data_IF_555561208151
#
_entry.id   IF_555561208151
#
_cell.length_a   1.000
_cell.length_b   1.000
_cell.length_c   1.000
_cell.angle_alpha   90.00
_cell.angle_beta   90.00
_cell.angle_gamma   90.00
#
_symmetry.space_group_name_H-M   'P 1'
#
loop_
_entity.id
_entity.type
_entity.pdbx_description
1 polymer ?
#
# COMPACT_ATOMS: atom_id res chain seq x y z
N UNK A 1 50.69 26.63 63.42
CA UNK A 1 51.18 25.67 61.94
C UNK A 1 50.33 26.27 60.85
N UNK A 2 50.29 26.63 59.98
CA UNK A 2 49.71 27.42 59.08
C UNK A 2 50.20 26.47 57.97
N UNK A 3 49.24 25.99 57.27
CA UNK A 3 49.19 25.66 56.11
C UNK A 3 48.49 25.89 55.24
N UNK A 4 48.69 26.61 53.82
CA UNK A 4 48.15 27.40 52.51
C UNK A 4 48.08 26.28 51.61
N UNK A 5 46.85 25.91 51.29
CA UNK A 5 46.02 25.33 49.94
C UNK A 5 46.10 26.10 48.87
N UNK A 6 46.92 26.33 48.04
CA UNK A 6 46.78 27.05 46.58
C UNK A 6 45.67 26.85 45.87
N UNK A 7 44.73 27.65 45.75
CA UNK A 7 43.60 27.60 44.58
C UNK A 7 44.59 27.93 43.40
N UNK A 8 44.50 26.87 42.65
CA UNK A 8 44.90 26.75 41.19
C UNK A 8 43.70 27.03 39.99
N UNK A 9 44.33 27.84 39.65
CA UNK A 9 43.79 28.84 38.70
C UNK A 9 43.69 28.33 37.50
N UNK A 10 42.22 28.26 36.94
CA UNK A 10 41.50 27.44 35.67
C UNK A 10 42.70 28.09 34.94
N UNK A 11 42.40 27.90 34.07
CA UNK A 11 43.32 28.99 32.41
C UNK A 11 41.65 28.87 31.93
N UNK A 12 41.50 30.54 31.94
CA UNK A 12 40.37 30.86 30.97
C UNK A 12 40.23 30.09 29.50
N UNK A 13 38.90 29.52 29.29
CA UNK A 13 38.99 29.13 28.06
C UNK A 13 37.62 29.99 26.87
N UNK A 14 38.47 31.14 26.74
CA UNK A 14 37.94 32.02 26.06
C UNK A 14 38.75 32.12 24.93
N UNK A 15 38.03 31.68 23.30
CA UNK A 15 37.85 31.88 22.49
C UNK A 15 38.16 30.14 21.85
N UNK A 16 37.14 29.82 21.47
CA UNK A 16 37.09 28.32 19.87
C UNK A 16 36.02 29.27 19.07
N UNK A 17 36.08 30.54 18.85
CA UNK A 17 35.43 30.85 17.48
C UNK A 17 36.26 29.97 16.40
N UNK A 18 36.14 28.63 16.21
CA UNK A 18 36.15 27.73 15.09
C UNK A 18 35.82 28.00 13.93
N UNK A 19 35.97 28.34 13.05
CA UNK A 19 35.82 28.28 11.75
C UNK A 19 34.27 27.76 11.75
N UNK A 20 33.08 28.64 11.31
CA UNK A 20 31.61 28.01 10.76
C UNK A 20 31.84 26.80 9.95
N UNK A 21 31.66 25.21 10.78
CA UNK A 21 31.77 24.09 10.10
C UNK A 21 31.25 24.16 8.67
N UNK A 22 31.43 24.64 7.22
CA UNK A 22 30.87 24.38 6.45
C UNK A 22 30.09 23.14 5.99
N UNK A 23 28.38 23.52 5.66
CA UNK A 23 27.78 22.30 5.77
C UNK A 23 27.90 21.19 4.72
N UNK A 24 28.97 20.28 4.39
CA UNK A 24 29.04 19.35 3.51
C UNK A 24 27.63 19.13 2.08
N UNK A 25 28.38 18.89 1.09
CA UNK A 25 27.20 18.90 0.07
C UNK A 25 26.49 17.73 0.18
N UNK A 26 26.43 16.73 0.94
CA UNK A 26 26.18 15.37 1.33
C UNK A 26 24.82 15.60 2.32
N UNK A 27 25.23 16.48 3.91
CA UNK A 27 24.48 16.76 4.64
C UNK A 27 22.86 17.66 4.01
N UNK A 28 23.44 18.43 3.24
CA UNK A 28 22.90 19.36 2.79
C UNK A 28 21.71 18.22 2.20
N UNK A 29 21.92 17.45 1.26
CA UNK A 29 20.92 16.46 0.69
C UNK A 29 20.10 15.84 1.65
N UNK A 30 21.04 15.00 2.68
CA UNK A 30 19.93 14.23 3.96
C UNK A 30 18.93 15.40 4.71
N UNK A 31 19.20 16.47 5.15
CA UNK A 31 18.15 17.52 5.21
C UNK A 31 17.48 17.54 4.23
N UNK A 32 17.22 18.25 3.26
CA UNK A 32 16.51 18.32 1.82
C UNK A 32 15.37 16.68 2.06
N UNK A 33 16.24 15.71 2.58
CA UNK A 33 15.47 14.07 2.61
C UNK A 33 14.58 14.44 3.52
N UNK A 34 15.14 14.51 4.98
CA UNK A 34 14.21 14.56 6.13
C UNK A 34 13.08 15.63 5.83
N UNK A 35 12.65 16.54 4.97
CA UNK A 35 11.48 17.02 4.93
C UNK A 35 10.42 16.09 5.00
N UNK A 36 10.73 14.71 4.84
CA UNK A 36 9.84 14.04 4.75
C UNK A 36 9.35 13.30 6.30
N UNK A 37 10.10 13.85 7.17
CA UNK A 37 9.74 13.75 8.35
C UNK A 37 8.84 15.15 9.32
N UNK A 38 7.57 14.77 9.90
CA UNK A 38 6.81 15.82 10.38
C UNK A 38 8.58 16.98 11.06
N UNK A 39 7.76 18.15 11.07
CA UNK A 39 8.57 19.91 11.70
C UNK A 39 8.72 19.46 13.18
N UNK A 40 7.97 18.76 13.74
CA UNK A 40 8.24 18.75 15.14
C UNK A 40 9.26 17.43 15.53
N UNK A 41 9.41 16.59 14.67
CA UNK A 41 10.49 15.27 14.44
C UNK A 41 11.52 15.64 14.12
N UNK A 42 11.99 16.62 13.22
CA UNK A 42 13.10 16.95 12.89
C UNK A 42 13.71 18.27 13.54
N UNK A 43 12.59 19.19 14.11
CA UNK A 43 13.28 20.06 15.17
C UNK A 43 13.74 19.62 16.58
N UNK A 44 13.38 18.51 17.06
CA UNK A 44 13.91 17.77 18.23
C UNK A 44 14.95 16.50 17.72
N UNK A 45 14.92 15.84 16.53
CA UNK A 45 16.09 14.90 16.72
C UNK A 45 16.56 14.90 14.79
N UNK A 46 16.35 15.85 14.30
CA UNK A 46 16.93 16.29 12.46
C UNK A 46 18.58 16.02 12.74
N UNK A 47 19.14 16.77 13.54
CA UNK A 47 20.44 16.49 13.20
C UNK A 47 20.81 15.82 14.08
N UNK A 48 20.39 14.72 15.05
CA UNK A 48 21.05 13.36 15.41
C UNK A 48 20.91 12.01 14.18
N UNK A 49 19.46 12.24 13.43
CA UNK A 49 19.41 11.41 11.96
C UNK A 49 20.52 12.03 10.69
N UNK A 50 20.31 12.99 10.91
CA UNK A 50 22.01 13.20 9.48
C UNK A 50 23.44 12.49 9.82
N UNK A 51 23.56 13.28 11.53
CA UNK A 51 24.61 12.86 12.09
C UNK A 51 24.70 11.37 11.97
N UNK A 52 23.53 10.26 12.24
CA UNK A 52 23.98 8.56 12.12
C UNK A 52 24.21 8.74 10.73
N UNK A 53 23.30 9.16 9.37
CA UNK A 53 23.89 8.91 8.12
C UNK A 53 24.90 9.08 7.80
N UNK A 54 25.65 10.49 8.20
CA UNK A 54 26.87 10.86 7.49
C UNK A 54 27.97 9.73 8.24
N UNK A 55 27.58 9.09 9.80
CA UNK A 55 28.70 8.16 9.98
C UNK A 55 28.27 6.85 9.43
N UNK A 56 27.48 6.41 8.64
CA UNK A 56 26.90 5.73 7.93
C UNK A 56 27.56 5.60 6.51
N UNK A 57 27.96 6.77 6.11
CA UNK A 57 28.52 6.80 4.63
C UNK A 57 30.04 6.55 4.68
N UNK A 58 30.63 6.57 3.55
CA UNK A 58 32.02 6.63 3.29
C UNK A 58 32.25 8.06 3.02
N UNK A 59 33.19 8.56 3.54
CA UNK A 59 34.11 10.25 3.60
C UNK A 59 33.62 10.66 2.24
N UNK A 60 33.89 10.14 0.96
CA UNK A 60 34.32 10.37 0.00
C UNK A 60 32.94 10.29 -1.04
N UNK A 61 31.92 10.00 -0.28
CA UNK A 61 30.64 9.90 -1.11
C UNK A 61 29.99 11.34 -0.96
N UNK A 62 29.39 11.85 -2.31
CA UNK A 62 29.14 13.32 -2.06
C UNK A 62 27.34 13.30 -2.29
N UNK A 63 27.05 12.46 -2.39
CA UNK A 63 25.65 12.20 -2.51
C UNK A 63 25.12 10.55 -1.78
N UNK A 64 23.79 10.96 -1.02
CA UNK A 64 23.19 9.69 -0.77
C UNK A 64 23.05 8.34 -1.84
N UNK A 65 23.01 7.21 -1.39
CA UNK A 65 22.73 6.14 -2.13
C UNK A 65 21.06 6.20 -2.59
N UNK A 66 20.57 5.19 -3.62
CA UNK A 66 19.33 4.93 -3.76
C UNK A 66 18.53 4.61 -2.61
N UNK A 67 19.43 3.46 -2.00
CA UNK A 67 18.91 2.83 -0.58
C UNK A 67 18.38 3.73 0.28
N UNK A 68 19.62 4.65 1.09
CA UNK A 68 19.84 5.26 2.33
C UNK A 68 18.34 6.32 1.49
N UNK A 69 18.02 6.73 0.66
CA UNK A 69 17.00 7.80 0.30
C UNK A 69 15.79 7.19 0.47
N UNK A 70 15.85 6.17 0.07
CA UNK A 70 14.07 5.24 0.52
C UNK A 70 13.81 4.80 1.75
N UNK A 71 15.29 4.79 2.66
CA UNK A 71 15.09 4.56 3.93
C UNK A 71 14.80 5.96 4.68
N UNK A 72 15.48 6.52 4.59
CA UNK A 72 14.93 8.24 5.05
C UNK A 72 13.17 8.46 4.63
N UNK A 73 12.78 8.17 3.43
CA UNK A 73 11.22 8.96 3.05
C UNK A 73 10.66 7.54 3.71
N UNK A 74 11.14 6.38 3.54
CA UNK A 74 10.17 5.73 4.37
C UNK A 74 9.99 5.83 6.00
N UNK A 75 11.06 5.95 6.45
CA UNK A 75 10.90 6.29 7.78
C UNK A 75 10.20 7.81 8.08
N UNK A 76 10.68 8.59 7.46
CA UNK A 76 9.53 9.75 7.43
C UNK A 76 8.06 9.89 6.82
N UNK A 77 8.01 9.02 6.01
CA UNK A 77 6.51 8.45 5.81
C UNK A 77 5.97 7.84 7.20
N UNK A 78 6.37 7.00 7.65
CA UNK A 78 6.22 6.27 8.95
C UNK A 78 5.84 7.04 10.02
N UNK A 79 6.81 8.11 10.04
CA UNK A 79 6.80 8.93 11.77
C UNK A 79 5.79 10.32 10.79
N UNK A 80 5.26 10.36 9.96
CA UNK A 80 4.17 11.05 10.19
C UNK A 80 2.40 10.47 10.05
N UNK A 81 2.41 9.13 9.55
CA UNK A 81 1.36 8.27 10.21
C UNK A 81 1.54 8.26 11.57
N UNK A 82 2.47 7.81 12.08
CA UNK A 82 2.68 8.47 13.74
C UNK A 82 1.63 9.13 14.38
N UNK A 83 2.24 10.11 13.60
CA UNK A 83 1.74 11.57 14.26
C UNK A 83 0.32 11.84 14.01
N UNK A 84 -0.30 11.36 12.97
CA UNK A 84 -1.55 11.87 12.48
C UNK A 84 -2.45 10.50 13.22
N UNK A 85 -1.86 9.59 13.66
CA UNK A 85 -2.48 8.23 14.58
C UNK A 85 -3.15 7.51 13.95
N UNK A 86 -2.05 7.44 11.63
CA UNK A 86 -2.49 6.65 11.69
C UNK A 86 -1.73 5.15 11.41
N UNK A 87 -1.12 4.98 12.48
CA UNK A 87 -0.50 3.88 13.10
C UNK A 87 -1.38 2.48 12.35
N UNK A 88 -2.43 2.44 12.22
CA UNK A 88 -3.01 1.85 11.74
C UNK A 88 -3.06 1.16 9.82
N UNK A 89 -2.96 1.95 9.32
CA UNK A 89 -2.62 1.98 8.05
C UNK A 89 -1.24 1.23 7.72
N UNK A 90 -0.31 1.90 8.11
CA UNK A 90 0.92 1.34 7.73
C UNK A 90 0.99 -0.57 8.52
N UNK A 91 0.56 -0.77 9.38
CA UNK A 91 0.27 -1.93 9.58
C UNK A 91 -0.68 -3.11 8.63
N UNK A 92 -2.03 -2.49 8.57
CA UNK A 92 -2.80 -2.81 7.68
C UNK A 92 -2.29 -3.25 6.53
N UNK A 93 -1.32 -2.55 5.53
CA UNK A 93 -0.59 -2.86 3.99
C UNK A 93 -0.06 -3.70 3.97
N UNK A 94 0.62 -4.84 4.73
CA UNK A 94 0.76 -6.01 4.33
C UNK A 94 -0.47 -7.18 4.39
N UNK A 95 -1.39 -7.07 4.79
CA UNK A 95 -2.58 -7.74 5.43
C UNK A 95 -3.09 -7.48 3.64
N UNK A 96 -3.65 -6.32 3.75
CA UNK A 96 -4.01 -5.49 2.24
C UNK A 96 -3.50 -6.24 0.68
N UNK A 97 -2.18 -6.32 1.36
CA UNK A 97 -1.47 -7.01 -0.17
C UNK A 97 -1.67 -8.39 0.13
N UNK A 98 -1.43 -8.91 1.17
CA UNK A 98 -1.87 -10.63 1.08
C UNK A 98 -3.49 -10.76 0.02
N UNK A 99 -4.21 -10.03 0.66
CA UNK A 99 -5.75 -10.29 0.02
C UNK A 99 -5.57 -9.85 -1.25
N UNK A 100 -4.70 -8.92 -2.01
CA UNK A 100 -4.48 -8.21 -3.31
C UNK A 100 -4.15 -9.30 -4.15
N UNK A 101 -3.36 -10.34 -3.85
CA UNK A 101 -2.70 -11.10 -4.11
C UNK A 101 -3.38 -12.52 -4.29
N UNK A 102 -4.15 -12.65 -2.89
CA UNK A 102 -4.98 -13.48 -3.29
C UNK A 102 -6.49 -13.48 -4.11
N UNK A 103 -7.15 -12.20 -4.10
CA UNK A 103 -8.46 -11.98 -5.19
C UNK A 103 -7.59 -12.07 -6.69
N UNK A 104 -6.07 -11.64 -6.40
CA UNK A 104 -5.70 -11.61 -8.17
C UNK A 104 -5.37 -13.33 -8.21
N UNK A 105 -5.18 -14.02 -8.04
CA UNK A 105 -5.07 -15.41 -7.65
C UNK A 105 -6.26 -16.14 -8.50
N UNK A 106 -7.48 -15.50 -7.73
CA UNK A 106 -8.34 -16.25 -8.32
C UNK A 106 -9.16 -15.56 -9.48
N UNK A 107 -8.90 -14.32 -9.65
CA UNK A 107 -9.31 -13.70 -10.69
C UNK A 107 -8.50 -14.25 -12.14
N UNK A 108 -7.67 -14.69 -11.47
CA UNK A 108 -6.76 -15.26 -12.97
C UNK A 108 -7.23 -15.94 -13.21
N UNK A 109 -6.96 -17.21 -12.13
CA UNK A 109 -7.56 -18.48 -12.17
C UNK A 109 -9.27 -19.22 -12.77
N UNK A 110 -10.09 -17.98 -12.40
CA UNK A 110 -11.52 -17.91 -13.03
C UNK A 110 -11.46 -17.59 -14.33
N UNK A 111 -10.73 -16.56 -14.68
CA UNK A 111 -10.23 -15.87 -16.03
C UNK A 111 -9.50 -16.73 -16.75
N UNK A 112 -8.68 -17.06 -16.65
CA UNK A 112 -7.74 -18.17 -17.37
C UNK A 112 -8.89 -19.47 -17.82
N UNK A 113 -10.43 -19.80 -16.96
CA UNK A 113 -10.50 -20.78 -17.23
C UNK A 113 -11.88 -20.40 -18.35
N UNK A 114 -12.64 -19.72 -17.66
CA UNK A 114 -13.33 -19.60 -17.72
C UNK A 114 -14.21 -18.46 -19.21
N UNK A 115 -13.10 -18.09 -19.57
CA UNK A 115 -13.00 -17.06 -20.10
C UNK A 115 -11.81 -17.13 -21.77
N UNK A 116 -10.76 -17.34 -21.36
CA UNK A 116 -9.92 -17.68 -22.06
C UNK A 116 -9.77 -18.91 -23.02
N UNK A 117 -10.05 -19.86 -21.98
CA UNK A 117 -9.45 -21.86 -22.99
C UNK A 117 -11.21 -22.10 -23.16
N UNK A 118 -12.79 -20.94 -22.87
CA UNK A 118 -13.88 -21.28 -23.74
C UNK A 118 -13.93 -21.53 -25.29
N UNK A 119 -14.36 -23.02 -25.79
CA UNK A 119 -14.05 -23.07 -26.79
C UNK A 119 -15.48 -22.54 -27.59
N UNK A 120 -15.02 -20.79 -28.21
CA UNK A 120 -16.10 -20.33 -29.28
C UNK A 120 -15.58 -20.06 -30.32
N UNK A 121 -16.74 -20.65 -31.40
CA UNK A 121 -16.78 -21.15 -32.58
C UNK A 121 -15.84 -19.77 -33.12
N UNK A 122 -15.23 -20.13 -34.21
CA UNK A 122 -14.51 -19.43 -35.10
C UNK A 122 -14.79 -18.18 -35.92
N UNK A 123 -16.23 -18.11 -35.68
CA UNK A 123 -17.22 -16.84 -36.94
C UNK A 123 -16.63 -15.74 -35.82
N UNK A 124 -16.72 -16.15 -34.50
CA UNK A 124 -17.42 -14.96 -33.57
C UNK A 124 -16.09 -14.59 -33.19
N UNK A 125 -14.92 -15.01 -33.16
CA UNK A 125 -14.08 -14.70 -32.69
C UNK A 125 -12.59 -14.63 -34.19
N UNK A 126 -12.48 -13.60 -34.74
CA UNK A 126 -11.76 -13.76 -36.33
C UNK A 126 -9.94 -13.98 -36.05
N UNK A 127 -9.55 -13.53 -34.96
CA UNK A 127 -8.11 -13.64 -34.04
C UNK A 127 -7.99 -14.24 -32.81
N UNK A 128 -7.29 -15.29 -32.76
CA UNK A 128 -7.28 -16.47 -31.18
C UNK A 128 -5.90 -16.17 -31.30
N UNK A 129 -5.22 -16.02 -29.98
CA UNK A 129 -3.79 -16.45 -29.81
C UNK A 129 -3.68 -18.31 -29.13
N UNK A 130 -3.72 -18.85 -30.44
CA UNK A 130 -3.61 -20.22 -30.36
C UNK A 130 -4.74 -20.91 -29.61
N UNK A 131 -5.09 -21.90 -28.64
CA UNK A 131 -6.12 -22.04 -28.26
C UNK A 131 -7.04 -21.30 -27.03
N UNK A 132 -6.36 -20.34 -27.02
CA UNK A 132 -7.01 -18.87 -26.06
C UNK A 132 -7.36 -17.71 -26.84
N UNK A 133 -8.69 -17.25 -26.13
CA UNK A 133 -9.30 -15.91 -26.95
C UNK A 133 -8.31 -14.88 -27.25
N UNK A 134 -7.96 -14.79 -26.43
CA UNK A 134 -6.95 -13.30 -26.44
C UNK A 134 -5.47 -13.23 -25.71
N UNK A 135 -4.81 -12.25 -25.51
CA UNK A 135 -3.60 -11.97 -24.86
C UNK A 135 -3.52 -12.08 -23.36
N UNK A 136 -4.48 -12.22 -23.07
CA UNK A 136 -5.34 -12.52 -21.37
C UNK A 136 -4.69 -13.47 -20.79
N UNK A 137 -4.50 -14.96 -21.69
CA UNK A 137 -3.58 -16.14 -21.31
C UNK A 137 -1.90 -15.75 -20.84
N UNK A 138 -1.51 -14.75 -21.00
CA UNK A 138 -0.38 -14.55 -20.53
C UNK A 138 -0.41 -13.96 -19.21
N UNK A 139 -1.04 -13.17 -19.47
CA UNK A 139 -1.26 -12.15 -18.05
C UNK A 139 -2.03 -13.32 -16.95
N UNK A 140 -3.28 -13.54 -17.31
CA UNK A 140 -3.50 -14.55 -16.15
C UNK A 140 -2.55 -16.01 -15.88
N UNK A 141 -1.66 -16.45 -16.76
CA UNK A 141 -0.93 -17.33 -16.58
C UNK A 141 0.42 -16.36 -15.41
N UNK A 142 0.63 -15.09 -16.14
CA UNK A 142 1.61 -14.26 -15.34
C UNK A 142 1.40 -13.90 -13.69
N UNK A 143 -0.02 -13.73 -13.55
CA UNK A 143 -0.53 -13.26 -12.41
C UNK A 143 -0.44 -14.98 -11.46
N UNK A 144 -1.07 -15.80 -11.70
CA UNK A 144 -1.08 -17.36 -11.09
C UNK A 144 0.41 -17.80 -10.58
N UNK A 145 1.57 -17.24 -11.24
CA UNK A 145 3.15 -17.37 -11.09
C UNK A 145 3.47 -16.65 -10.17
N UNK A 146 2.94 -15.40 -10.25
CA UNK A 146 3.17 -13.98 -9.32
C UNK A 146 2.27 -14.39 -7.89
N UNK A 147 1.18 -15.50 -7.74
CA UNK A 147 0.78 -15.63 -6.70
C UNK A 147 1.30 -17.17 -6.21
N UNK A 148 1.37 -18.27 -7.08
CA UNK A 148 2.73 -19.17 -6.47
C UNK A 148 3.55 -18.54 -5.96
N UNK A 149 4.33 -17.90 -6.55
CA UNK A 149 5.61 -17.13 -6.11
C UNK A 149 5.62 -16.51 -4.49
N UNK A 150 4.47 -15.47 -4.25
CA UNK A 150 4.24 -15.38 -3.11
C UNK A 150 4.04 -16.65 -1.94
N UNK A 151 3.60 -17.60 -2.48
CA UNK A 151 4.13 -19.31 -1.24
C UNK A 151 5.60 -19.50 -0.80
N UNK A 152 5.92 -19.49 -2.44
CA UNK A 152 7.14 -20.48 -2.33
C UNK A 152 8.34 -19.77 -2.12
N UNK A 153 8.49 -18.59 -2.50
CA UNK A 153 9.92 -17.81 -2.41
C UNK A 153 10.26 -17.19 -1.65
N UNK A 154 11.22 -16.62 -1.75
CA UNK A 154 11.78 -15.64 -0.57
C UNK A 154 10.92 -14.17 -1.33
N UNK A 155 10.20 -13.36 -0.12
CA UNK A 155 9.12 -12.02 -0.54
C UNK A 155 10.15 -11.01 -1.08
N UNK A 156 11.18 -11.27 -1.76
CA UNK A 156 12.37 -10.18 -2.60
C UNK A 156 11.95 -10.63 -3.80
N UNK A 157 11.83 -12.23 -4.22
CA UNK A 157 11.39 -12.95 -5.52
C UNK A 157 9.97 -12.55 -5.67
N UNK A 158 9.11 -13.16 -4.75
CA UNK A 158 7.37 -12.58 -4.74
C UNK A 158 7.17 -11.39 -5.55
N UNK A 159 7.80 -10.37 -4.78
CA UNK A 159 7.66 -8.72 -5.32
C UNK A 159 7.86 -8.63 -6.43
N UNK A 160 9.36 -9.21 -7.10
CA UNK A 160 9.70 -8.84 -8.51
C UNK A 160 8.76 -9.86 -9.66
N UNK A 161 8.14 -10.82 -9.20
CA UNK A 161 6.84 -11.93 -10.15
C UNK A 161 5.54 -10.92 -9.93
N UNK A 162 5.69 -9.78 -8.89
CA UNK A 162 4.07 -9.58 -9.01
C UNK A 162 4.95 -7.92 -10.01
N UNK A 163 5.99 -7.29 -9.77
CA UNK A 163 6.43 -6.55 -10.44
C UNK A 163 6.20 -6.90 -12.21
N UNK A 164 7.00 -8.00 -12.36
CA UNK A 164 6.96 -8.60 -13.74
C UNK A 164 5.61 -8.46 -14.26
N UNK A 165 4.42 -9.43 -13.17
CA UNK A 165 3.17 -9.51 -14.17
C UNK A 165 1.99 -7.97 -14.30
N UNK A 166 2.52 -7.05 -12.68
CA UNK A 166 2.17 -5.30 -13.47
C UNK A 166 2.78 -5.31 -14.78
N UNK A 167 4.02 -5.17 -15.07
CA UNK A 167 4.60 -4.94 -16.34
C UNK A 167 4.02 -5.34 -17.66
N UNK A 168 3.81 -7.27 -17.61
CA UNK A 168 3.02 -7.54 -18.45
C UNK A 168 1.79 -7.12 -18.61
N UNK A 169 0.96 -7.06 -17.71
CA UNK A 169 -0.36 -6.45 -17.69
C UNK A 169 -0.37 -4.82 -18.80
N UNK A 170 0.72 -3.73 -18.56
CA UNK A 170 0.80 -3.08 -18.75
C UNK A 170 1.10 -2.85 -19.79
N UNK A 171 1.75 -3.63 -20.42
CA UNK A 171 2.40 -4.14 -21.82
C UNK A 171 1.57 -4.81 -22.75
N UNK A 172 0.55 -5.35 -22.27
CA UNK A 172 -0.68 -5.97 -23.33
C UNK A 172 -1.37 -4.56 -23.29
N UNK A 173 -1.52 -3.57 -23.18
CA UNK A 173 -2.28 -2.59 -23.95
C UNK A 173 -1.67 -1.67 -24.58
N UNK A 174 -0.66 -1.95 -25.55
CA UNK A 174 0.12 -1.44 -26.63
C UNK A 174 0.25 -2.65 -27.61
N UNK A 175 0.23 -4.03 -26.52
CA UNK A 175 0.87 -4.85 -27.66
C UNK A 175 -0.63 -5.32 -28.73
N UNK A 176 -1.60 -5.17 -27.89
CA UNK A 176 -2.85 -5.73 -28.76
C UNK A 176 -2.88 -4.97 -29.80
N UNK A 177 -2.93 -3.77 -30.04
CA UNK A 177 -2.80 -2.62 -31.38
C UNK A 177 -1.86 -2.73 -32.32
N UNK A 178 -0.29 -3.20 -32.05
CA UNK A 178 0.43 -3.37 -32.53
C UNK A 178 0.68 -5.32 -33.41
N UNK A 179 0.26 -6.32 -32.77
CA UNK A 179 0.36 -7.40 -33.04
C UNK A 179 -1.15 -7.81 -33.79
N UNK A 180 -2.23 -7.00 -33.87
CA UNK A 180 -3.93 -7.31 -34.76
C UNK A 180 -4.42 -8.02 -33.58
N UNK A 181 -3.99 -8.53 -32.06
CA UNK A 181 -4.56 -9.53 -31.58
C UNK A 181 -5.23 -8.85 -30.67
N UNK A 182 -6.37 -9.99 -30.02
CA UNK A 182 -7.49 -9.44 -28.94
C UNK A 182 -7.03 -9.17 -27.80
N UNK A 183 -7.04 -8.51 -26.73
CA UNK A 183 -6.87 -8.38 -25.40
C UNK A 183 -8.20 -8.39 -24.41
N UNK A 184 -7.64 -8.49 -23.40
CA UNK A 184 -8.67 -7.99 -22.07
C UNK A 184 -9.67 -6.86 -22.07
N UNK A 185 -10.20 -6.20 -22.19
CA UNK A 185 -11.00 -4.48 -21.78
C UNK A 185 -10.14 -4.23 -20.71
N UNK A 186 -10.17 -2.78 -21.02
CA UNK A 186 -9.52 -1.86 -19.79
C UNK A 186 -9.84 -1.94 -18.87
N UNK A 187 -11.82 -2.11 -18.72
CA UNK A 187 -12.22 -2.29 -17.25
C UNK A 187 -11.84 -4.08 -16.31
N UNK A 188 -11.36 -4.58 -16.74
CA UNK A 188 -10.60 -5.74 -16.18
C UNK A 188 -9.19 -5.35 -15.87
N UNK A 189 -8.61 -5.10 -16.73
CA UNK A 189 -7.35 -4.73 -16.43
C UNK A 189 -6.42 -3.38 -15.63
N UNK A 190 -7.36 -2.41 -15.88
CA UNK A 190 -7.25 -1.64 -14.54
C UNK A 190 -7.20 -1.71 -12.88
N UNK A 191 -8.72 -2.63 -12.63
CA UNK A 191 -8.39 -3.18 -11.41
C UNK A 191 -7.63 -3.86 -11.08
N UNK A 192 -7.02 -4.77 -12.08
CA UNK A 192 -5.76 -5.82 -11.59
C UNK A 192 -4.78 -5.30 -11.49
N UNK A 193 -4.60 -4.63 -11.94
CA UNK A 193 -3.50 -3.15 -11.98
C UNK A 193 -3.42 -2.45 -10.86
N UNK A 194 -4.81 -2.16 -10.17
CA UNK A 194 -4.67 -1.52 -8.50
C UNK A 194 -4.58 -2.48 -7.66
N UNK A 195 -5.00 -3.67 -7.66
CA UNK A 195 -4.88 -4.41 -6.88
C UNK A 195 -3.27 -5.03 -7.15
N UNK A 196 -2.50 -4.91 -8.06
CA UNK A 196 -0.96 -5.58 -8.12
C UNK A 196 -0.76 -4.33 -7.77
N UNK A 197 -0.69 -3.23 -7.82
CA UNK A 197 -0.12 -2.05 -7.03
C UNK A 197 0.11 -2.24 -5.58
N UNK A 198 -1.25 -2.74 -4.93
CA UNK A 198 -1.34 -2.55 -3.55
C UNK A 198 -0.55 -3.97 -2.97
N UNK A 199 -0.76 -5.05 -4.14
CA UNK A 199 0.15 -6.19 -3.74
C UNK A 199 1.99 -6.44 -3.33
N UNK A 200 2.75 -5.14 -4.47
CA UNK A 200 3.57 -4.78 -4.17
C UNK A 200 4.46 -3.90 -2.69
N UNK A 201 3.14 -4.08 -1.41
CA UNK A 201 3.28 -3.57 -0.35
C UNK A 201 3.49 -5.05 0.46
N UNK A 202 3.57 -6.19 0.29
CA UNK A 202 3.98 -7.53 0.76
C UNK A 202 5.10 -7.53 1.76
N UNK A 203 4.97 -7.67 2.87
CA UNK A 203 5.95 -8.17 4.17
C UNK A 203 7.38 -8.43 3.56
N UNK A 204 8.78 -8.06 3.89
CA UNK A 204 9.59 -8.63 3.80
C UNK A 204 9.91 -9.82 4.39
N UNK A 205 9.22 -10.70 5.15
CA UNK A 205 9.12 -11.73 5.58
C UNK A 205 7.82 -11.90 6.00
N UNK A 206 6.79 -12.79 5.28
CA UNK A 206 5.63 -13.32 5.01
C UNK A 206 5.76 -14.34 6.51
N UNK A 207 4.88 -14.08 7.35
CA UNK A 207 4.64 -15.72 7.86
C UNK A 207 4.03 -16.41 6.92
N UNK A 208 3.52 -17.62 7.89
CA UNK A 208 2.16 -19.10 6.90
C UNK A 208 1.16 -18.16 6.88
N UNK A 209 0.52 -17.30 7.30
CA UNK A 209 -0.98 -16.06 7.62
C UNK A 209 -0.26 -15.57 6.19
N UNK A 210 0.75 -15.14 5.56
CA UNK A 210 0.49 -14.27 4.33
C UNK A 210 0.95 -15.21 3.58
N UNK A 211 1.53 -16.23 2.74
CA UNK A 211 1.57 -17.28 2.55
C UNK A 211 0.82 -18.15 1.49
N UNK A 212 -0.37 -18.69 2.61
CA UNK A 212 -1.51 -20.05 2.50
C UNK A 212 -2.49 -18.89 1.48
N UNK A 213 -2.56 -17.83 1.81
CA UNK A 213 -3.82 -17.17 1.23
C UNK A 213 -3.69 -17.24 -0.41
N UNK A 214 -2.81 -16.68 -0.98
CA UNK A 214 -2.54 -16.57 -2.48
C UNK A 214 -3.40 -17.60 -3.01
N UNK A 215 -2.56 -19.09 -2.62
CA UNK A 215 -2.64 -20.16 -3.39
C UNK A 215 -4.27 -20.79 -2.58
N UNK A 216 -5.09 -20.48 -1.85
CA UNK A 216 -6.02 -20.46 -1.29
C UNK A 216 -6.79 -19.76 -2.42
N UNK A 217 -6.58 -18.61 -2.67
CA UNK A 217 -7.40 -17.93 -3.37
C UNK A 217 -7.08 -18.59 -4.96
N UNK A 218 -6.67 -18.46 -5.86
CA UNK A 218 -6.33 -19.78 -6.49
C UNK A 218 -6.86 -20.46 -6.88
N UNK A 219 -7.00 -20.85 -5.74
CA UNK A 219 -8.07 -22.83 -6.17
C UNK A 219 -9.46 -22.57 -5.78
N UNK A 220 -9.60 -21.28 -4.92
CA UNK A 220 -10.82 -21.07 -4.84
C UNK A 220 -11.56 -20.12 -6.21
N UNK A 221 -10.83 -19.64 -7.36
CA UNK A 221 -11.06 -19.10 -8.57
C UNK A 221 -11.04 -20.26 -8.97
N UNK A 222 -10.52 -21.32 -9.84
CA UNK A 222 -10.45 -22.48 -10.06
C UNK A 222 -11.91 -23.51 -9.62
N UNK A 223 -12.08 -23.40 -8.29
CA UNK A 223 -13.27 -24.80 -8.22
C UNK A 223 -14.52 -23.23 -8.50
N UNK A 224 -14.37 -22.36 -8.37
CA UNK A 224 -15.71 -21.49 -8.87
C UNK A 224 -16.05 -21.60 -10.16
N UNK A 225 -14.61 -21.86 -11.27
CA UNK A 225 -15.13 -21.43 -12.45
C UNK A 225 -15.39 -23.49 -12.26
N UNK A 226 -14.55 -24.42 -12.12
CA UNK A 226 -15.28 -25.60 -12.04
C UNK A 226 -16.95 -26.05 -12.10
N UNK A 227 -17.47 -24.98 -10.79
CA UNK A 227 -18.64 -24.79 -10.39
C UNK A 227 -19.59 -24.22 -11.64
N UNK A 228 -19.19 -23.53 -11.91
CA UNK A 228 -20.11 -22.77 -13.61
C UNK A 228 -19.92 -23.74 -14.77
N UNK A 229 -18.90 -24.42 -15.14
CA UNK A 229 -19.11 -25.13 -15.85
C UNK A 229 -20.01 -26.55 -15.53
N UNK A 230 -20.05 -27.15 -14.50
CA UNK A 230 -20.91 -27.83 -14.02
C UNK A 230 -22.25 -27.68 -13.67
N UNK A 231 -22.22 -26.71 -13.14
CA UNK A 231 -23.73 -25.99 -13.01
C UNK A 231 -24.73 -25.67 -14.47
N UNK A 232 -24.00 -25.19 -15.53
CA UNK A 232 -24.24 -25.05 -16.87
C UNK A 232 -24.44 -25.76 -18.22
N UNK A 233 -24.61 -27.10 -17.24
CA UNK A 233 -24.44 -28.04 -18.20
C UNK A 233 -23.81 -28.48 -19.52
N UNK A 234 -22.71 -27.43 -19.63
CA UNK A 234 -22.00 -27.19 -20.86
C UNK A 234 -22.11 -25.80 -21.97
N UNK A 235 -23.26 -25.37 -21.18
CA UNK A 235 -23.82 -23.72 -21.51
C UNK A 235 -23.12 -23.00 -21.41
N UNK A 236 -22.39 -22.45 -22.06
CA UNK A 236 -21.37 -21.25 -21.95
C UNK A 236 -21.76 -19.79 -21.99
N UNK A 237 -22.70 -19.45 -20.19
CA UNK A 237 -23.18 -18.34 -20.12
C UNK A 237 -21.70 -16.94 -19.90
N UNK A 238 -20.43 -17.69 -19.66
CA UNK A 238 -19.31 -17.07 -19.53
C UNK A 238 -18.17 -16.73 -20.69
N UNK A 239 -18.85 -16.79 -21.54
CA UNK A 239 -17.97 -16.61 -23.03
C UNK A 239 -17.26 -15.80 -23.39
N UNK A 240 -17.46 -14.59 -22.66
CA UNK A 240 -16.43 -13.50 -22.89
C UNK A 240 -16.04 -12.56 -21.65
N UNK A 241 -15.41 -12.00 -21.63
CA UNK A 241 -14.92 -10.78 -20.41
C UNK A 241 -16.19 -10.03 -20.28
N UNK A 242 -17.08 -9.58 -21.55
CA UNK A 242 -18.81 -8.94 -21.38
C UNK A 242 -19.72 -9.72 -20.32
N UNK A 243 -19.68 -10.95 -20.19
CA UNK A 243 -20.90 -12.13 -19.27
C UNK A 243 -19.98 -12.13 -18.13
N UNK A 244 -18.55 -11.76 -18.11
CA UNK A 244 -18.35 -12.13 -16.87
C UNK A 244 -18.30 -10.81 -15.66
N UNK A 245 -18.44 -9.80 -16.16
CA UNK A 245 -18.27 -8.21 -15.62
C UNK A 245 -19.63 -8.39 -14.66
N UNK A 246 -20.67 -8.79 -14.72
CA UNK A 246 -21.77 -8.99 -13.98
C UNK A 246 -21.45 -9.68 -12.58
N UNK A 247 -20.58 -10.33 -13.07
CA UNK A 247 -20.17 -11.66 -11.94
C UNK A 247 -19.25 -11.16 -10.78
N UNK A 248 -18.44 -10.32 -11.80
CA UNK A 248 -16.94 -9.93 -11.46
C UNK A 248 -17.38 -8.63 -10.25
N UNK A 249 -18.34 -7.90 -10.78
CA UNK A 249 -19.10 -6.82 -9.83
C UNK A 249 -19.89 -7.21 -8.69
N UNK A 250 -20.76 -8.45 -8.65
CA UNK A 250 -21.33 -9.06 -7.86
C UNK A 250 -20.83 -9.71 -6.70
N UNK A 251 -19.35 -10.25 -7.17
CA UNK A 251 -18.18 -10.95 -6.44
C UNK A 251 -17.61 -10.04 -5.42
N UNK A 252 -17.39 -8.62 -6.40
CA UNK A 252 -16.49 -7.64 -5.51
C UNK A 252 -17.34 -6.92 -4.62
N UNK A 253 -18.64 -6.86 -4.47
CA UNK A 253 -19.77 -6.04 -3.56
C UNK A 253 -19.42 -7.05 -2.55
N UNK A 254 -19.52 -8.66 -2.74
CA UNK A 254 -19.68 -9.69 -1.62
C UNK A 254 -18.10 -9.48 -1.03
N UNK A 255 -16.93 -9.11 -1.59
CA UNK A 255 -15.74 -9.32 -0.83
C UNK A 255 -15.65 -8.43 -0.01
N UNK A 256 -16.27 -6.92 -0.59
CA UNK A 256 -16.09 -5.92 0.00
C UNK A 256 -17.36 -6.15 1.44
N UNK A 257 -18.19 -6.68 1.26
CA UNK A 257 -19.21 -6.37 2.19
C UNK A 257 -18.93 -7.64 3.67
N UNK A 258 -18.12 -8.71 2.99
CA UNK A 258 -17.57 -9.56 4.08
C UNK A 258 -16.21 -9.20 4.81
N UNK A 259 -15.11 -8.44 3.92
CA UNK A 259 -14.48 -7.60 4.63
C UNK A 259 -14.47 -6.74 5.44
N UNK A 260 -15.36 -5.92 5.02
CA UNK A 260 -15.95 -4.82 6.37
C UNK A 260 -16.62 -5.55 7.55
N UNK A 261 -17.42 -6.51 7.24
CA UNK A 261 -18.18 -7.39 8.26
C UNK A 261 -16.73 -7.77 9.16
N UNK A 262 -15.36 -8.53 8.48
CA UNK A 262 -14.12 -8.61 9.17
C UNK A 262 -13.59 -7.93 10.16
N UNK A 263 -13.77 -6.45 9.41
CA UNK A 263 -12.90 -5.83 9.43
C UNK A 263 -13.76 -5.20 11.08
N UNK A 264 -15.18 -5.03 10.77
CA UNK A 264 -15.63 -4.24 12.02
C UNK A 264 -15.55 -4.97 13.08
N UNK A 265 -15.95 -6.15 12.96
CA UNK A 265 -15.62 -7.55 13.85
C UNK A 265 -14.35 -7.52 14.54
N UNK A 266 -13.38 -7.22 14.09
CA UNK A 266 -12.49 -6.94 14.54
C UNK A 266 -11.97 -5.44 15.00
N UNK A 267 -12.37 -4.45 14.79
CA UNK A 267 -12.55 -3.29 15.64
C UNK A 267 -12.76 -3.33 17.05
N UNK A 268 -13.79 -4.21 16.81
CA UNK A 268 -14.31 -4.18 18.25
C UNK A 268 -13.43 -4.77 19.38
N UNK A 269 -12.51 -6.08 18.85
CA UNK A 269 -11.52 -6.26 19.30
C UNK A 269 -10.49 -5.55 19.94
N UNK A 270 -10.77 -4.27 19.32
CA UNK A 270 -9.54 -3.19 19.43
C UNK A 270 -8.51 -3.43 18.18
N UNK A 271 -8.95 -4.53 17.58
CA UNK A 271 -8.04 -4.37 16.39
C UNK A 271 -8.37 -3.73 15.01
N UNK A 272 -7.86 -2.13 14.55
CA UNK A 272 -8.03 -1.63 13.42
C UNK A 272 -7.62 -2.02 12.24
N UNK A 273 -6.26 -2.89 12.42
CA UNK A 273 -5.55 -2.93 11.07
C UNK A 273 -6.52 -3.56 10.07
N UNK A 274 -7.28 -4.65 10.32
CA UNK A 274 -8.60 -5.00 9.61
C UNK A 274 -9.21 -4.09 8.94
N UNK A 275 -9.79 -3.38 9.56
CA UNK A 275 -10.87 -2.33 8.64
C UNK A 275 -9.60 -1.09 7.97
N UNK A 276 -8.78 -1.08 8.34
CA UNK A 276 -7.62 -0.25 7.15
C UNK A 276 -7.40 -0.57 6.35
N UNK A 277 -7.31 -1.93 6.01
CA UNK A 277 -7.00 -3.01 5.13
C UNK A 277 -8.36 -2.92 4.32
N UNK A 278 -9.08 -3.00 4.75
CA UNK A 278 -10.62 -2.70 3.54
C UNK A 278 -10.80 -1.46 2.99
N UNK A 279 -10.95 -0.26 3.61
CA UNK A 279 -10.51 1.01 3.10
C UNK A 279 -9.11 0.92 1.86
N UNK A 280 -7.96 0.38 1.99
CA UNK A 280 -7.32 0.62 1.08
C UNK A 280 -7.50 -0.47 0.20
N UNK A 281 -8.57 -1.86 -0.28
CA UNK A 281 -9.09 -2.14 -1.09
C UNK A 281 -10.40 -1.53 -1.50
N UNK A 282 -10.78 -1.39 -0.99
CA UNK A 282 -12.49 -0.13 -1.65
C UNK A 282 -11.97 0.24 -2.63
N UNK A 283 -11.08 1.08 -3.08
CA UNK A 283 -10.81 1.14 -4.63
C UNK A 283 -10.70 0.14 -5.56
N UNK A 284 -9.59 -0.21 -5.73
CA UNK A 284 -9.32 -1.95 -6.50
C UNK A 284 -10.55 -3.01 -6.43
N UNK A 285 -11.37 -3.12 -5.48
CA UNK A 285 -12.33 -3.63 -5.45
C UNK A 285 -13.65 -3.34 -6.15
N UNK A 286 -13.50 -2.11 -5.58
CA UNK A 286 -14.95 -1.43 -6.60
C UNK A 286 -14.72 -0.87 -8.30
N UNK A 287 -13.28 -0.83 -8.75
CA UNK A 287 -13.15 -1.06 -10.11
C UNK A 287 -13.30 -2.37 -10.53
N UNK A 288 -13.63 -3.13 -9.64
CA UNK A 288 -13.91 -4.93 -10.68
C UNK A 288 -15.69 -4.49 -10.99
N UNK A 289 -16.33 -4.14 -10.53
CA UNK A 289 -17.44 -3.63 -10.02
C UNK A 289 -17.62 -2.72 -11.52
N UNK A 290 -16.82 -1.41 -11.94
CA UNK A 290 -16.92 -0.49 -12.83
C UNK A 290 -18.43 -0.79 -13.57
N UNK A 291 -18.41 -1.43 -14.43
CA UNK A 291 -19.04 -1.92 -15.57
C UNK A 291 -20.51 -2.14 -14.58
N UNK A 292 -21.26 -2.86 -14.16
CA UNK A 292 -22.26 -3.01 -13.12
C UNK A 292 -22.86 -1.40 -12.95
N UNK A 293 -21.45 -0.75 -12.05
CA UNK A 293 -22.04 0.59 -11.41
C UNK A 293 -22.54 1.58 -12.38
N UNK A 294 -21.69 1.36 -13.59
CA UNK A 294 -21.52 2.58 -14.61
C UNK A 294 -23.27 2.39 -15.50
N UNK A 295 -23.27 0.91 -15.85
CA UNK A 295 -25.14 0.66 -16.43
C UNK A 295 -26.08 1.16 -14.88
N UNK A 296 -25.55 0.98 -13.79
CA UNK A 296 -26.49 1.37 -12.48
C UNK A 296 -26.88 2.92 -12.59
N UNK A 297 -25.53 3.59 -12.57
CA UNK A 297 -25.36 5.00 -12.42
C UNK A 297 -25.96 5.59 -13.96
N UNK A 298 -25.90 5.66 -15.17
CA UNK A 298 -26.09 6.20 -16.51
C UNK A 298 -27.04 5.45 -17.16
N UNK A 299 -27.48 4.52 -16.60
CA UNK A 299 -28.65 3.73 -17.78
C UNK A 299 -27.93 3.33 -19.38
N UNK A 300 -28.95 2.05 -19.55
CA UNK A 300 -28.95 2.18 -21.25
C UNK A 300 -27.54 1.46 -21.84
N UNK A 301 -26.86 1.64 -22.75
CA UNK A 301 -25.63 1.03 -23.43
C UNK A 301 -24.89 2.01 -23.08
N UNK A 302 -23.67 1.64 -22.18
CA UNK A 302 -22.65 2.21 -22.28
C UNK A 302 -21.66 2.91 -23.12
N UNK A 303 -21.19 3.93 -22.99
CA UNK A 303 -20.55 4.79 -23.22
C UNK A 303 -19.31 4.65 -23.16
N UNK A 304 -17.86 4.78 -24.26
CA UNK A 304 -16.73 4.74 -23.40
C UNK A 304 -16.00 5.60 -22.58
N UNK A 305 -17.03 7.11 -22.86
CA UNK A 305 -17.02 8.11 -21.84
C UNK A 305 -17.35 7.65 -20.64
N UNK A 306 -18.62 7.60 -20.55
CA UNK A 306 -19.37 6.54 -19.19
C UNK A 306 -18.71 5.91 -18.01
N UNK A 307 -17.86 5.01 -19.18
CA UNK A 307 -16.53 4.18 -18.32
C UNK A 307 -15.61 5.13 -17.44
N UNK A 308 -14.97 5.85 -18.45
CA UNK A 308 -14.05 6.64 -18.12
C UNK A 308 -14.52 7.20 -17.23
N UNK A 309 -15.45 8.02 -16.99
CA UNK A 309 -16.09 8.63 -16.13
C UNK A 309 -15.94 7.71 -15.00
N UNK A 310 -16.63 7.21 -14.83
CA UNK A 310 -16.52 6.20 -13.62
C UNK A 310 -15.41 5.65 -12.60
N UNK A 311 -14.12 5.26 -14.19
CA UNK A 311 -12.94 5.00 -13.70
C UNK A 311 -12.20 5.71 -13.27
N UNK A 312 -12.20 7.01 -12.96
CA UNK A 312 -11.76 8.36 -12.30
C UNK A 312 -12.64 8.77 -11.37
N UNK A 313 -14.08 8.56 -11.22
CA UNK A 313 -14.77 8.56 -9.79
C UNK A 313 -14.70 8.07 -8.46
N UNK A 314 -14.52 6.52 -9.34
CA UNK A 314 -14.43 5.43 -7.99
C UNK A 314 -12.88 5.82 -7.42
N UNK A 315 -11.81 6.00 -8.05
CA UNK A 315 -10.66 5.95 -7.11
C UNK A 315 -10.32 7.25 -6.46
N UNK A 316 -11.08 8.29 -6.97
CA UNK A 316 -11.17 9.99 -6.59
C UNK A 316 -12.25 9.47 -4.79
N UNK A 317 -13.49 9.16 -4.80
CA UNK A 317 -14.00 8.37 -4.03
C UNK A 317 -13.32 7.94 -3.07
N UNK A 318 -12.90 6.50 -3.45
CA UNK A 318 -11.63 5.79 -2.77
C UNK A 318 -10.90 6.62 -2.01
N UNK A 319 -10.13 7.73 -2.71
CA UNK A 319 -8.96 8.33 -1.60
C UNK A 319 -9.23 9.35 -1.34
N UNK A 320 -10.39 10.16 -1.05
CA UNK A 320 -11.06 11.02 -0.36
C UNK A 320 -11.93 10.19 0.86
N UNK A 321 -12.40 9.03 0.94
CA UNK A 321 -12.70 8.18 2.06
C UNK A 321 -11.45 8.03 2.53
N UNK A 322 -10.84 7.32 2.39
CA UNK A 322 -9.30 7.07 3.16
C UNK A 322 -8.34 8.38 3.70
N UNK A 323 -8.70 9.76 3.23
CA UNK A 323 -8.53 10.91 3.69
C UNK A 323 -9.53 11.42 4.60
N UNK A 324 -10.44 11.12 4.64
CA UNK A 324 -11.69 11.60 5.69
C UNK A 324 -11.22 10.66 7.25
N UNK A 325 -11.20 9.08 6.68
CA UNK A 325 -11.28 8.11 7.76
C UNK A 325 -9.69 8.64 8.64
N UNK A 326 -8.70 8.72 7.92
CA UNK A 326 -7.72 9.36 8.52
C UNK A 326 -7.36 10.38 9.49
N UNK A 327 -7.93 11.62 8.13
CA UNK A 327 -8.57 12.77 9.38
C UNK A 327 -9.23 12.69 10.69
N UNK A 328 -10.18 11.62 10.38
CA UNK A 328 -11.41 11.52 11.51
C UNK A 328 -10.42 10.76 12.73
N UNK A 329 -9.53 9.88 12.42
CA UNK A 329 -8.63 9.06 13.44
C UNK A 329 -8.14 9.88 13.84
N UNK A 330 -7.17 11.05 13.38
CA UNK A 330 -6.13 12.05 14.23
C UNK A 330 -6.51 12.92 14.82
N UNK A 331 -8.36 13.70 14.20
CA UNK A 331 -8.69 14.20 15.27
C UNK A 331 -9.43 13.73 16.65
N UNK A 332 -9.89 12.70 16.90
CA UNK A 332 -10.23 11.44 17.94
C UNK A 332 -8.66 11.39 18.76
N UNK A 333 -7.62 11.02 17.94
CA UNK A 333 -6.50 10.79 18.77
C UNK A 333 -5.81 12.24 19.39
N UNK A 334 -5.96 13.14 18.58
CA UNK A 334 -6.01 14.50 19.25
C UNK A 334 -6.98 15.22 20.28
N UNK A 335 -8.16 14.70 20.04
CA UNK A 335 -9.17 14.75 21.58
C UNK A 335 -9.03 13.75 22.43
N UNK A 336 -8.34 12.42 22.53
CA UNK A 336 -8.16 11.46 23.42
C UNK A 336 -6.80 12.47 24.25
N UNK A 337 -6.05 12.24 23.20
CA UNK A 337 -4.90 12.95 24.37
C UNK A 337 -4.82 14.22 24.48
N UNK A 338 -5.47 15.32 23.97
CA UNK A 338 -6.05 16.38 25.05
C UNK A 338 -6.58 16.03 26.15
N UNK A 339 -7.23 15.17 26.57
CA UNK A 339 -8.17 15.03 27.99
C UNK A 339 -7.42 13.98 28.75
N UNK A 340 -6.17 13.47 27.95
CA UNK A 340 -5.40 12.58 29.18
C UNK A 340 -4.05 13.69 29.51
N UNK A 341 -3.78 14.61 28.66
CA UNK A 341 -3.12 15.82 29.36
C UNK A 341 -3.42 16.40 30.61
N UNK A 342 -2.63 15.94 32.19
CA UNK A 342 -3.05 16.29 33.06
C UNK A 342 -3.81 15.31 34.02
N UNK A 343 -4.08 14.26 33.32
CA UNK A 343 -4.65 13.46 34.55
C UNK A 343 -3.56 11.84 34.58
N UNK A 344 -3.24 11.76 35.96
CA UNK A 344 -2.26 10.81 36.39
C UNK A 344 -2.26 9.35 36.16
N UNK A 345 -1.13 9.13 35.50
CA UNK A 345 -1.12 7.29 35.31
C UNK A 345 -1.58 6.73 36.13
N UNK A 346 -2.82 5.96 35.67
CA UNK A 346 -3.33 5.06 36.78
C UNK A 346 -2.86 4.07 38.03
N UNK A 347 -1.35 3.16 36.71
CA UNK A 347 -0.69 2.62 37.20
C UNK A 347 0.38 3.13 37.59
N UNK A 348 1.07 4.17 37.23
CA UNK A 348 2.34 4.75 38.27
C UNK A 348 2.68 6.07 38.93
N UNK A 349 1.21 7.00 38.28
CA UNK A 349 0.59 7.85 39.38
C UNK A 349 1.22 9.50 38.52
N UNK A 350 2.00 8.71 37.53
CA UNK A 350 3.19 9.80 36.47
C UNK A 350 1.95 10.76 35.96
N UNK A 351 2.12 11.77 36.11
CA UNK A 351 1.41 13.20 35.07
C UNK A 351 2.58 13.72 34.08
N UNK A 352 1.63 13.47 32.80
CA UNK A 352 2.39 13.89 31.59
C UNK A 352 2.27 15.50 31.62
N UNK A 353 3.07 16.04 32.37
CA UNK A 353 3.17 17.77 31.83
C UNK A 353 4.20 18.09 30.81
N UNK A 354 3.39 17.89 29.59
CA UNK A 354 4.12 18.32 28.11
C UNK A 354 4.31 20.40 28.52
N UNK A 355 4.34 20.85 29.54
CA UNK A 355 4.70 21.84 29.76
C UNK A 355 5.89 22.25 29.85
N UNK A 356 6.72 21.29 30.35
CA UNK A 356 8.08 21.33 31.06
C UNK A 356 9.22 21.20 30.19
N UNK A 357 9.26 21.01 29.06
CA UNK A 357 10.00 20.87 27.43
C UNK A 357 9.96 22.27 27.32
N UNK A 358 9.03 23.15 27.26
CA UNK A 358 9.42 24.54 26.25
C UNK A 358 10.33 25.28 27.53
N UNK A 359 10.49 25.13 28.57
CA UNK A 359 11.61 26.23 29.43
C UNK A 359 12.74 25.64 29.56
N UNK A 360 12.81 24.29 29.43
CA UNK A 360 14.58 23.59 29.35
C UNK A 360 15.14 24.53 28.11
N UNK A 361 14.48 24.94 27.29
CA UNK A 361 15.42 25.50 26.13
C UNK A 361 15.72 27.19 26.18
N UNK A 362 15.12 27.96 27.23
CA UNK A 362 15.21 28.76 27.48
C UNK A 362 16.26 29.03 28.84
N UNK A 363 17.43 28.93 29.02
CA UNK A 363 18.20 28.77 29.61
C UNK A 363 18.41 30.36 30.49
N UNK A 364 17.52 30.82 31.08
CA UNK A 364 17.39 31.51 32.50
C UNK A 364 17.32 31.20 34.02
N UNK A 365 18.87 31.50 33.88
CA UNK A 365 19.22 31.27 35.45
C UNK A 365 18.49 32.64 36.14
N UNK A 366 17.68 32.25 36.89
CA UNK A 366 17.37 33.78 37.43
C UNK A 366 17.87 33.34 39.17
N UNK A 367 19.04 34.36 39.40
CA UNK A 367 19.94 34.69 40.80
C UNK A 367 18.77 34.15 42.04
#
# INVERSE_FOLDING_TARGET
MTDRSGIAEQPDRTGQDGPIAEVSPLERRYRRLLRAYPSRYRSSRGDELVGTYLDLVDPDRRRPSRHDAVDVLRGGLRQRLREQGALGLAAALPIAATIAVSTLGALAAFLLIQVEFTNLPAHVLPAQVGPAQTLGVFLWIGWLLAALATTVLPAGWARRGIAAAILLTLAAIPAAPLSGLPRPPLYVLVPVLAFGLTALALPARPGWAGRIPPLLGALTGTAVAALFEVAENGGNWFTSYYSTAEVLGMASVGLVGLALVFGLLRAVTGDSRALWSVVLLVTPASLLGIRPIAHWYWGGALTWYELLATAVVLPLAGASLLLAVVAWHGARYRAIRARSVGNPCPTCGHVWNVERRADAGSGRVVP
#
